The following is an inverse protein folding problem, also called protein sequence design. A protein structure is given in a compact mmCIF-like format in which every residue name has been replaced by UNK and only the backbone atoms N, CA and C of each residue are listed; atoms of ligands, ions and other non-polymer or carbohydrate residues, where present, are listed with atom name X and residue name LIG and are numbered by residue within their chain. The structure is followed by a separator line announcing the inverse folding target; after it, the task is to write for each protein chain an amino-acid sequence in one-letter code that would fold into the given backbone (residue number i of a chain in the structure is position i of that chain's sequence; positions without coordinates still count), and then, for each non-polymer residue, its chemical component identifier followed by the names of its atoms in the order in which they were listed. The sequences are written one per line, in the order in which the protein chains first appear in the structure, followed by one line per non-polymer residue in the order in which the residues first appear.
data_IF_575493575184
#
_entry.id   IF_575493575184
#
_cell.length_a   1.000
_cell.length_b   1.000
_cell.length_c   1.000
_cell.angle_alpha   90.00
_cell.angle_beta   90.00
_cell.angle_gamma   90.00
#
_symmetry.space_group_name_H-M   'P 1'
#
loop_
_entity.id
_entity.type
_entity.pdbx_description
1 polymer ?
#
# COMPACT_ATOMS: atom_id res chain seq x y z
N UNK A 1 -7.84 -9.46 -4.65
CA UNK A 1 -8.88 -10.27 -4.35
C UNK A 1 -9.13 -10.74 -3.13
N UNK A 2 -10.38 -10.94 -2.60
CA UNK A 2 -10.70 -12.18 -1.28
C UNK A 2 -10.55 -13.32 -1.66
N UNK A 3 -9.86 -14.35 -1.14
CA UNK A 3 -10.32 -15.52 -1.16
C UNK A 3 -11.19 -15.91 -0.13
N UNK A 4 -12.32 -16.31 -0.48
CA UNK A 4 -13.45 -17.05 0.15
C UNK A 4 -13.14 -18.56 0.86
N UNK A 5 -12.69 -19.25 1.96
CA UNK A 5 -12.76 -20.49 2.35
C UNK A 5 -13.79 -21.27 1.92
N UNK A 6 -14.37 -22.08 1.43
CA UNK A 6 -15.61 -22.90 1.08
C UNK A 6 -15.86 -23.85 2.05
N UNK A 7 -16.38 -23.20 2.71
CA UNK A 7 -17.16 -23.46 4.23
C UNK A 7 -15.93 -23.45 5.24
N UNK A 8 -15.02 -23.66 5.76
CA UNK A 8 -13.62 -23.74 6.59
C UNK A 8 -13.43 -22.58 6.68
N UNK A 9 -13.26 -21.86 8.05
CA UNK A 9 -12.99 -20.41 8.21
C UNK A 9 -11.12 -20.45 8.14
N UNK A 10 -10.36 -21.54 8.07
CA UNK A 10 -9.41 -21.13 7.80
C UNK A 10 -8.36 -21.49 6.83
N UNK A 11 -9.60 -22.57 5.70
CA UNK A 11 -9.05 -23.14 4.32
C UNK A 11 -9.68 -22.05 3.58
N UNK A 12 -8.59 -22.33 2.76
CA UNK A 12 -8.51 -21.37 1.34
C UNK A 12 -9.20 -21.61 -0.18
N UNK A 13 -10.14 -21.81 -0.75
CA UNK A 13 -11.00 -22.52 -1.62
C UNK A 13 -10.37 -22.90 -2.72
N UNK A 14 -9.39 -22.30 -3.27
CA UNK A 14 -8.69 -22.21 -4.73
C UNK A 14 -6.95 -21.86 -4.63
N UNK A 15 -6.97 -21.74 -3.00
CA UNK A 15 -4.89 -21.01 -2.54
C UNK A 15 -4.72 -20.48 -3.72
N UNK A 16 -5.29 -19.34 -4.30
CA UNK A 16 -5.00 -18.44 -5.46
C UNK A 16 -3.84 -17.59 -5.39
N UNK A 17 -3.67 -16.91 -3.74
CA UNK A 17 -2.36 -16.82 -2.96
C UNK A 17 -3.62 -15.05 -3.36
N UNK A 18 -4.97 -14.91 -3.13
CA UNK A 18 -5.69 -13.98 -2.23
C UNK A 18 -5.55 -13.72 -0.77
N UNK A 19 -5.84 -12.96 -0.40
CA UNK A 19 -6.14 -12.20 1.00
C UNK A 19 -7.37 -13.40 1.43
N UNK A 20 -7.45 -14.24 3.25
CA UNK A 20 -8.60 -14.40 3.27
C UNK A 20 -9.53 -13.37 4.46
N UNK A 21 -10.74 -13.48 4.17
CA UNK A 21 -11.51 -12.60 4.90
C UNK A 21 -11.04 -13.49 6.56
N UNK A 22 -11.14 -11.89 7.65
CA UNK A 22 -11.13 -12.44 8.92
C UNK A 22 -12.49 -13.23 9.39
N UNK A 23 -12.91 -14.14 10.10
CA UNK A 23 -13.83 -15.14 9.93
C UNK A 23 -14.45 -15.59 9.06
N UNK A 24 -15.95 -15.87 9.18
CA UNK A 24 -17.02 -15.98 8.09
C UNK A 24 -17.64 -14.67 7.89
N UNK A 25 -17.60 -14.81 6.56
CA UNK A 25 -18.21 -13.70 5.95
C UNK A 25 -19.93 -12.80 6.33
N UNK A 26 -20.12 -14.05 7.14
CA UNK A 26 -22.20 -13.97 7.56
C UNK A 26 -21.52 -13.86 9.35
N UNK A 27 -20.82 -14.05 9.55
CA UNK A 27 -20.79 -14.47 10.86
C UNK A 27 -20.35 -13.13 12.05
N UNK A 28 -21.17 -13.00 12.74
CA UNK A 28 -20.73 -11.91 14.18
C UNK A 28 -19.97 -12.58 14.91
N UNK A 29 -18.68 -11.80 15.15
CA UNK A 29 -17.93 -12.04 16.33
C UNK A 29 -19.02 -11.59 17.24
N UNK A 30 -18.83 -12.77 18.32
CA UNK A 30 -19.76 -12.66 19.29
C UNK A 30 -18.91 -12.74 20.87
N UNK A 31 -17.26 -12.97 20.59
CA UNK A 31 -16.38 -13.09 22.22
C UNK A 31 -15.17 -12.54 21.64
N UNK A 32 -14.53 -12.29 22.85
CA UNK A 32 -13.08 -11.89 22.92
C UNK A 32 -12.46 -13.24 22.30
N UNK A 33 -12.92 -14.19 23.00
CA UNK A 33 -12.00 -15.99 22.85
C UNK A 33 -11.86 -16.25 21.35
N UNK A 34 -13.71 -15.27 20.48
CA UNK A 34 -13.52 -15.88 19.02
C UNK A 34 -12.68 -14.68 18.10
N UNK A 35 -12.89 -13.60 18.41
CA UNK A 35 -12.05 -12.80 17.84
C UNK A 35 -10.56 -13.05 17.68
N UNK A 36 -10.04 -13.41 19.19
CA UNK A 36 -8.87 -14.00 19.18
C UNK A 36 -8.52 -15.55 18.88
N UNK A 37 -9.40 -15.79 17.91
CA UNK A 37 -8.59 -17.26 17.25
C UNK A 37 -7.96 -17.03 16.05
N UNK A 38 -7.47 -18.36 15.70
CA UNK A 38 -6.93 -18.46 13.91
C UNK A 38 -7.96 -17.70 13.11
N UNK A 39 -8.74 -17.90 12.96
CA UNK A 39 -9.82 -17.56 12.30
C UNK A 39 -10.18 -15.98 12.03
N UNK A 40 -9.91 -15.34 12.62
CA UNK A 40 -10.02 -13.80 13.24
C UNK A 40 -8.64 -13.11 12.68
N UNK A 41 -7.36 -13.97 12.90
CA UNK A 41 -6.21 -13.56 13.13
C UNK A 41 -5.65 -13.44 11.51
N UNK A 42 -5.51 -11.71 11.10
CA UNK A 42 -5.05 -12.23 10.10
C UNK A 42 -4.13 -11.26 9.49
N UNK A 43 -3.45 -10.43 10.62
CA UNK A 43 -2.56 -9.43 10.81
C UNK A 43 -2.20 -9.57 12.05
N UNK A 44 -1.12 -8.58 12.65
CA UNK A 44 -0.49 -8.58 14.06
C UNK A 44 0.10 -6.75 13.13
N UNK A 45 -0.12 -5.80 14.21
CA UNK A 45 0.03 -4.53 14.27
C UNK A 45 1.69 -4.92 15.03
N UNK A 46 2.60 -4.33 14.22
CA UNK A 46 4.14 -4.30 14.55
C UNK A 46 4.59 -3.11 15.57
N UNK A 47 4.55 -2.29 14.64
CA UNK A 47 4.43 -1.02 15.01
C UNK A 47 3.95 0.31 14.95
N UNK A 48 3.57 1.50 15.31
CA UNK A 48 2.62 2.61 14.86
C UNK A 48 3.31 3.84 15.37
N UNK A 49 3.11 4.94 15.35
CA UNK A 49 3.35 6.28 15.64
C UNK A 49 3.02 7.40 15.23
N UNK A 50 2.74 8.71 15.75
CA UNK A 50 1.92 9.98 14.76
C UNK A 50 3.14 11.07 15.99
N UNK A 51 3.33 11.95 15.29
CA UNK A 51 3.62 13.22 16.12
C UNK A 51 3.91 14.88 14.73
N UNK A 52 4.81 15.72 15.44
CA UNK A 52 5.01 15.90 16.53
C UNK A 52 3.82 16.17 18.00
N UNK A 53 2.82 16.49 17.11
CA UNK A 53 1.79 17.17 17.69
C UNK A 53 0.99 15.97 18.20
N UNK A 54 -0.18 15.61 18.84
CA UNK A 54 -0.61 14.18 19.08
C UNK A 54 -2.13 14.83 18.14
N UNK A 55 -2.37 16.20 18.31
CA UNK A 55 -3.93 16.36 17.64
C UNK A 55 -3.73 16.97 16.22
N UNK A 56 -2.82 17.28 15.79
CA UNK A 56 -2.51 17.73 14.66
C UNK A 56 -1.06 17.02 13.78
N UNK A 57 -0.68 15.94 13.86
CA UNK A 57 0.33 15.12 12.85
C UNK A 57 0.83 15.57 12.23
N UNK A 58 2.33 15.61 12.07
CA UNK A 58 2.57 15.86 10.73
C UNK A 58 2.78 14.69 9.94
N UNK A 59 2.87 13.73 10.19
CA UNK A 59 2.81 12.31 10.47
C UNK A 59 2.25 11.11 10.75
N UNK A 60 1.75 10.29 10.21
CA UNK A 60 0.73 8.48 10.94
C UNK A 60 1.88 7.70 10.39
N UNK A 61 2.53 6.51 11.12
CA UNK A 61 2.45 5.66 10.89
C UNK A 61 2.43 4.25 11.45
N UNK A 62 1.82 3.28 10.61
CA UNK A 62 1.91 2.08 11.08
C UNK A 62 2.43 1.34 10.00
N UNK A 63 3.27 -0.08 10.89
CA UNK A 63 3.38 -1.59 10.32
C UNK A 63 2.67 -2.86 10.32
N UNK A 64 2.39 -3.37 10.08
CA UNK A 64 1.92 -4.59 9.92
C UNK A 64 2.53 -5.74 9.39
N UNK A 65 2.65 -6.90 9.79
CA UNK A 65 2.50 -8.37 9.53
C UNK A 65 0.87 -9.12 9.07
N UNK A 66 0.81 -8.80 7.97
CA UNK A 66 -0.50 -10.07 7.65
C UNK A 66 0.16 -11.17 6.42
N UNK A 67 0.82 -11.89 6.87
CA UNK A 67 1.48 -13.10 6.83
C UNK A 67 0.62 -13.99 7.11
N UNK A 68 -0.24 -13.93 7.93
CA UNK A 68 -1.39 -14.61 8.30
C UNK A 68 -2.74 -14.61 7.16
N UNK A 69 -3.00 -13.79 6.49
CA UNK A 69 -3.71 -13.13 5.63
C UNK A 69 -3.84 -14.28 4.28
N UNK A 70 -2.46 -14.63 4.03
CA UNK A 70 -2.21 -15.78 2.67
C UNK A 70 -2.11 -17.04 2.80
N UNK A 71 -1.93 -17.44 1.59
CA UNK A 71 -1.69 -19.10 2.36
C UNK A 71 -0.47 -19.54 2.14
N UNK A 72 0.12 -20.77 2.64
CA UNK A 72 1.52 -21.86 2.26
C UNK A 72 2.32 -20.84 1.15
N UNK A 73 1.45 -20.50 0.06
CA UNK A 73 1.90 -19.42 -0.91
C UNK A 73 3.29 -18.11 -0.35
N UNK A 74 2.78 -17.67 0.57
CA UNK A 74 3.33 -16.70 1.48
C UNK A 74 3.64 -16.91 2.48
N UNK A 75 5.38 -17.00 2.25
CA UNK A 75 6.06 -17.07 3.83
C UNK A 75 6.29 -15.36 4.63
N UNK A 76 5.89 -14.39 4.03
CA UNK A 76 5.96 -13.26 4.24
C UNK A 76 5.85 -12.10 3.96
N UNK A 77 4.40 -11.41 4.44
CA UNK A 77 3.76 -10.17 3.99
C UNK A 77 4.04 -8.91 4.57
N UNK A 78 4.79 -8.04 5.04
CA UNK A 78 5.06 -7.08 6.04
C UNK A 78 4.56 -5.83 5.17
N UNK A 79 3.67 -4.91 5.79
CA UNK A 79 3.23 -3.75 4.76
C UNK A 79 3.43 -2.22 6.44
N UNK A 80 4.20 -1.11 5.05
CA UNK A 80 3.97 0.19 6.18
C UNK A 80 3.72 1.13 5.47
N UNK A 81 2.88 1.39 6.35
CA UNK A 81 1.96 2.86 5.94
C UNK A 81 2.84 4.14 6.85
N UNK A 82 3.34 5.33 5.70
CA UNK A 82 3.07 6.87 6.30
C UNK A 82 2.61 7.56 5.88
N UNK A 83 1.50 8.59 6.30
CA UNK A 83 0.56 9.47 5.68
C UNK A 83 1.57 10.78 6.12
N UNK A 84 1.99 11.75 5.73
CA UNK A 84 2.41 13.42 5.99
C UNK A 84 1.00 14.30 5.53
N UNK A 85 0.98 14.95 6.68
CA UNK A 85 0.69 16.19 6.26
C UNK A 85 1.75 17.08 5.85
N UNK A 86 1.62 17.62 4.14
CA UNK A 86 2.46 18.48 3.96
C UNK A 86 2.07 19.70 3.81
N UNK A 87 0.96 19.91 5.01
CA UNK A 87 0.52 21.56 4.96
C UNK A 87 0.44 22.55 3.80
N UNK A 88 0.29 21.41 2.62
CA UNK A 88 -0.02 22.50 0.98
C UNK A 88 -1.65 22.17 0.78
N UNK A 89 -1.57 23.69 0.49
CA UNK A 89 -2.99 23.67 0.00
C UNK A 89 -3.46 23.03 -1.60
N UNK A 90 -2.38 22.58 -2.27
CA UNK A 90 -2.45 22.47 -3.27
C UNK A 90 -2.14 20.70 -3.35
N UNK A 91 -1.00 20.37 -2.97
CA UNK A 91 -1.14 18.74 -2.74
C UNK A 91 -1.14 18.26 -0.86
N UNK A 92 -2.45 18.55 -0.38
CA UNK A 92 -2.19 18.61 1.00
C UNK A 92 -1.79 17.59 1.76
N UNK A 93 -1.84 16.39 1.11
CA UNK A 93 -1.31 15.05 1.69
C UNK A 93 -0.35 14.45 1.01
N UNK A 94 0.10 13.08 1.31
CA UNK A 94 1.17 12.38 1.00
C UNK A 94 0.41 10.64 1.64
N UNK A 95 0.94 9.75 1.01
CA UNK A 95 0.44 8.07 1.70
C UNK A 95 1.60 7.58 0.99
N UNK A 96 2.67 6.86 1.72
CA UNK A 96 3.64 5.98 1.41
C UNK A 96 3.42 5.05 1.66
N UNK A 97 3.47 4.26 1.13
CA UNK A 97 3.05 2.37 1.10
C UNK A 97 4.54 1.50 0.94
N UNK A 98 4.92 0.76 1.88
CA UNK A 98 6.12 -0.20 1.33
C UNK A 98 5.79 -1.37 1.85
N UNK A 99 5.92 -2.48 0.67
CA UNK A 99 5.74 -3.50 1.13
C UNK A 99 6.97 -4.39 1.41
N UNK A 100 7.37 -5.23 1.88
CA UNK A 100 8.03 -6.58 1.90
C UNK A 100 7.35 -7.96 1.73
N UNK A 101 7.07 -8.51 0.32
CA UNK A 101 6.56 -9.88 0.64
C UNK A 101 7.81 -10.68 -0.31
N UNK A 102 7.46 -12.46 0.93
CA UNK A 102 8.35 -13.15 0.02
C UNK A 102 7.42 -14.66 0.03
N UNK A 103 7.41 -15.28 -1.48
CA UNK A 103 6.61 -16.03 -1.71
C UNK A 103 7.78 -17.53 -1.44
N UNK A 104 7.11 -18.57 -1.40
CA UNK A 104 7.22 -19.67 -1.41
C UNK A 104 8.05 -20.69 -2.53
N UNK A 105 7.70 -19.59 -3.23
CA UNK A 105 7.74 -19.82 -5.22
C UNK A 105 8.40 -18.87 -5.56
N UNK A 106 9.55 -18.63 -6.43
CA UNK A 106 9.96 -17.44 -7.31
C UNK A 106 9.08 -16.98 -8.58
N UNK A 107 8.18 -17.96 -8.73
CA UNK A 107 7.57 -17.88 -10.02
C UNK A 107 6.32 -17.59 -9.53
N UNK A 108 5.84 -17.50 -8.42
CA UNK A 108 4.43 -16.75 -7.67
C UNK A 108 4.67 -15.72 -7.95
N UNK A 109 3.53 -15.07 -8.25
CA UNK A 109 3.62 -13.51 -9.45
C UNK A 109 3.02 -13.26 -7.60
N UNK A 110 3.60 -11.67 -7.64
CA UNK A 110 2.80 -11.05 -6.79
C UNK A 110 2.26 -9.45 -7.54
N UNK A 111 1.50 -9.24 -6.95
CA UNK A 111 0.68 -7.73 -7.10
C UNK A 111 0.23 -6.90 -5.91
N UNK A 112 0.62 -5.83 -6.77
CA UNK A 112 0.22 -5.05 -5.65
C UNK A 112 -1.03 -3.88 -6.13
N UNK A 113 -2.02 -3.97 -5.69
CA UNK A 113 -3.11 -3.63 -6.29
C UNK A 113 -4.09 -2.29 -5.52
N UNK A 114 -4.12 -1.45 -6.29
CA UNK A 114 -4.99 -0.31 -5.99
C UNK A 114 -6.25 -0.23 -6.71
N UNK A 115 -7.65 -0.34 -6.36
CA UNK A 115 -8.80 0.07 -7.13
C UNK A 115 -9.37 1.24 -7.11
N UNK A 116 -10.18 1.36 -8.12
CA UNK A 116 -10.69 2.92 -8.60
C UNK A 116 -12.40 2.36 -9.00
N UNK A 117 -12.92 3.93 -8.57
CA UNK A 117 -14.17 3.55 -9.30
C UNK A 117 -14.08 4.60 -10.36
N UNK A 118 -12.87 5.30 -11.10
CA UNK A 118 -12.61 6.40 -12.12
C UNK A 118 -11.85 5.40 -12.94
N UNK A 119 -11.67 5.44 -14.61
CA UNK A 119 -10.57 4.24 -14.98
C UNK A 119 -9.06 5.47 -14.59
N UNK A 120 -8.16 4.74 -13.89
CA UNK A 120 -6.83 5.50 -14.01
C UNK A 120 -6.43 5.54 -15.56
N UNK A 121 -5.27 6.45 -15.88
CA UNK A 121 -4.52 6.68 -16.59
C UNK A 121 -3.07 6.30 -15.97
N UNK A 122 -2.75 5.80 -17.34
CA UNK A 122 -1.06 5.25 -16.81
C UNK A 122 0.22 5.86 -17.26
N UNK A 123 1.48 6.45 -16.97
CA UNK A 123 1.65 7.13 -17.59
C UNK A 123 3.34 7.13 -17.07
N UNK A 124 4.20 5.84 -17.62
CA UNK A 124 5.18 5.96 -17.56
C UNK A 124 5.28 4.70 -16.18
N UNK A 125 5.77 5.43 -15.06
CA UNK A 125 6.00 5.07 -13.45
C UNK A 125 4.98 5.44 -12.50
N UNK A 126 3.90 6.25 -13.21
CA UNK A 126 2.93 6.33 -12.30
C UNK A 126 1.46 6.31 -13.19
N UNK A 127 0.77 6.70 -12.20
CA UNK A 127 -0.88 6.58 -12.78
C UNK A 127 -1.78 7.40 -11.84
N UNK A 128 -2.48 7.93 -12.51
CA UNK A 128 -3.61 9.06 -12.14
C UNK A 128 -5.14 8.61 -11.95
N UNK A 129 -5.98 9.11 -11.28
CA UNK A 129 -6.95 8.65 -11.20
C UNK A 129 -7.86 10.18 -11.02
N UNK A 130 -9.12 10.59 -11.38
CA UNK A 130 -9.60 11.41 -11.59
C UNK A 130 -11.11 11.24 -11.37
N UNK A 131 -11.49 11.91 -10.32
CA UNK A 131 -13.02 12.43 -10.24
C UNK A 131 -13.65 13.45 -10.62
N UNK A 132 -14.79 13.58 -11.16
CA UNK A 132 -15.58 14.79 -11.78
C UNK A 132 -17.02 14.41 -11.71
N UNK A 133 -17.26 13.50 -10.91
CA UNK A 133 -18.75 13.00 -10.85
C UNK A 133 -19.30 13.82 -10.03
N UNK A 134 -20.27 14.58 -9.77
CA UNK A 134 -21.43 14.88 -8.70
C UNK A 134 -21.04 15.69 -8.14
N UNK A 135 -20.06 16.80 -9.14
CA UNK A 135 -19.66 17.78 -8.57
C UNK A 135 -18.34 17.84 -7.25
N UNK A 136 -17.93 16.06 -7.35
CA UNK A 136 -16.80 15.97 -6.61
C UNK A 136 -15.19 16.33 -7.55
N UNK A 137 -14.48 16.73 -7.03
CA UNK A 137 -13.32 17.67 -7.89
C UNK A 137 -11.81 16.75 -7.67
N UNK A 138 -12.25 15.45 -7.03
CA UNK A 138 -10.67 15.33 -6.32
C UNK A 138 -9.58 13.84 -7.59
N UNK A 139 -8.49 14.52 -6.91
CA UNK A 139 -7.41 13.89 -7.73
C UNK A 139 -6.63 12.72 -7.04
N UNK A 140 -6.03 12.23 -7.48
CA UNK A 140 -5.01 11.22 -6.68
C UNK A 140 -3.99 10.93 -8.05
N UNK A 141 -2.34 10.91 -7.69
CA UNK A 141 -1.61 10.82 -8.30
C UNK A 141 -0.38 9.34 -7.45
N UNK A 142 -0.17 8.37 -7.93
CA UNK A 142 0.57 7.21 -7.43
C UNK A 142 1.82 7.49 -8.29
N UNK A 143 3.20 7.09 -7.30
CA UNK A 143 4.05 6.93 -8.88
C UNK A 143 4.78 5.31 -7.78
N UNK A 144 5.40 4.72 -8.66
CA UNK A 144 5.82 3.56 -8.23
C UNK A 144 7.29 3.39 -8.32
N UNK A 145 8.18 3.54 -7.13
CA UNK A 145 9.29 3.35 -6.72
C UNK A 145 9.82 2.07 -6.53
N UNK A 146 9.47 0.80 -6.41
CA UNK A 146 9.83 -0.21 -6.41
C UNK A 146 8.19 -0.79 -6.75
N UNK A 147 8.70 -2.24 -7.73
CA UNK A 147 9.81 -2.40 -8.29
C UNK A 147 10.10 -1.04 -9.04
N UNK A 148 11.73 -1.20 -9.76
CA UNK A 148 12.11 0.17 -10.56
C UNK A 148 11.29 -0.33 -11.87
N UNK A 149 11.33 0.83 -12.29
CA UNK A 149 11.09 1.57 -13.70
C UNK A 149 11.34 0.35 -14.70
N UNK A 150 12.78 -0.16 -14.87
CA UNK A 150 13.13 -1.59 -15.76
C UNK A 150 12.14 -2.90 -15.31
N UNK A 151 11.54 -2.77 -14.14
CA UNK A 151 11.31 -4.43 -13.65
C UNK A 151 9.74 -3.86 -12.80
N UNK A 152 8.99 -2.81 -13.65
CA UNK A 152 8.05 -2.79 -13.15
C UNK A 152 6.91 -3.04 -13.84
N UNK A 153 5.85 -3.91 -14.09
CA UNK A 153 4.57 -3.53 -14.58
C UNK A 153 3.66 -3.01 -14.14
N UNK A 154 3.35 -2.58 -14.98
CA UNK A 154 1.67 -1.42 -14.44
C UNK A 154 0.89 -1.39 -15.36
N UNK A 155 -0.04 -1.82 -14.48
CA UNK A 155 -1.28 -2.94 -15.70
C UNK A 155 -2.99 -2.55 -15.01
N UNK A 156 -3.86 -1.51 -16.15
CA UNK A 156 -5.14 -1.61 -15.28
C UNK A 156 -5.79 -2.57 -16.18
N UNK A 157 -6.75 -2.97 -14.73
CA UNK A 157 -7.97 -3.93 -15.52
C UNK A 157 -9.11 -3.46 -14.78
N UNK A 158 -10.44 -4.00 -15.68
CA UNK A 158 -11.82 -2.66 -15.60
C UNK A 158 -12.46 -2.46 -16.67
N UNK A 159 -13.74 -1.77 -16.16
CA UNK A 159 -14.43 -1.20 -17.32
C UNK A 159 -15.51 -2.20 -17.96
N UNK A 160 -15.85 -1.95 -18.87
CA UNK A 160 -17.26 -2.89 -19.35
C UNK A 160 -17.25 -4.18 -19.59
N UNK A 161 -17.59 -5.06 -18.66
CA UNK A 161 -17.09 -6.56 -18.89
C UNK A 161 -16.00 -7.29 -17.95
N UNK A 162 -15.26 -6.25 -17.60
CA UNK A 162 -14.35 -6.18 -16.82
C UNK A 162 -13.78 -5.76 -15.16
N UNK A 163 -14.91 -5.24 -14.88
CA UNK A 163 -15.55 -4.74 -13.72
C UNK A 163 -14.88 -5.84 -12.60
N UNK A 164 -14.92 -7.23 -12.40
CA UNK A 164 -14.42 -8.42 -11.38
C UNK A 164 -13.78 -8.84 -12.24
N UNK A 165 -12.80 -8.74 -13.00
CA UNK A 165 -12.35 -9.43 -13.30
C UNK A 165 -11.08 -10.16 -13.12
N UNK A 166 -11.54 -11.43 -12.41
CA UNK A 166 -9.97 -12.33 -12.19
C UNK A 166 -9.72 -13.49 -12.40
N UNK A 167 -8.58 -13.66 -12.76
CA UNK A 167 -8.12 -15.13 -13.53
C UNK A 167 -8.72 -15.47 -14.59
N UNK A 168 -8.91 -15.06 -15.50
CA UNK A 168 -10.08 -15.01 -16.53
C UNK A 168 -11.61 -15.03 -16.20
N UNK A 169 -12.29 -14.78 -15.42
CA UNK A 169 -13.58 -14.91 -15.23
C UNK A 169 -14.19 -13.20 -14.97
N UNK A 170 -15.01 -12.69 -15.33
CA UNK A 170 -15.48 -11.52 -14.84
C UNK A 170 -16.53 -11.77 -13.62
N UNK A 171 -16.67 -11.72 -12.60
CA UNK A 171 -17.60 -12.52 -11.52
C UNK A 171 -18.89 -10.86 -11.46
N UNK A 172 -20.36 -11.66 -11.93
CA UNK A 172 -21.06 -10.86 -11.66
C UNK A 172 -21.20 -10.76 -10.30
N UNK A 173 -21.16 -8.89 -10.18
CA UNK A 173 -21.57 -8.32 -9.09
C UNK A 173 -23.11 -8.13 -9.25
N UNK A 174 -24.03 -9.14 -9.10
CA UNK A 174 -25.55 -8.96 -8.38
C UNK A 174 -25.61 -7.57 -8.03
N UNK A 175 -26.17 -6.54 -8.69
CA UNK A 175 -26.98 -5.52 -7.83
C UNK A 175 -27.62 -5.99 -6.37
N UNK A 176 -27.78 -6.04 -5.44
CA UNK A 176 -28.13 -6.32 -4.31
C UNK A 176 -29.78 -5.20 -4.61
N UNK A 177 -30.96 -6.48 -4.68
CA UNK A 177 -32.08 -5.70 -5.34
C UNK A 177 -32.92 -4.15 -4.19
N UNK A 178 -32.37 -4.03 -3.30
CA UNK A 178 -32.40 -2.75 -2.56
C UNK A 178 -31.41 -1.74 -2.53
N UNK A 179 -30.23 -1.63 -3.44
CA UNK A 179 -29.13 -0.68 -3.41
C UNK A 179 -28.85 -0.74 -4.82
N UNK A 180 -29.86 0.14 -6.05
CA UNK A 180 -29.44 0.59 -7.22
C UNK A 180 -28.99 1.37 -7.35
N UNK A 181 -28.13 2.18 -6.39
CA UNK A 181 -27.13 3.59 -6.47
C UNK A 181 -25.62 2.99 -6.04
N UNK A 182 -25.65 1.79 -5.13
CA UNK A 182 -24.52 1.18 -4.89
C UNK A 182 -23.47 0.71 -6.54
N UNK A 183 -24.24 0.38 -7.66
CA UNK A 183 -23.99 -0.13 -8.71
C UNK A 183 -23.17 1.19 -9.30
N UNK A 184 -23.41 2.37 -9.09
CA UNK A 184 -22.35 3.55 -9.73
C UNK A 184 -21.20 4.00 -8.50
N UNK A 185 -20.82 3.30 -7.41
CA UNK A 185 -20.40 3.73 -6.78
C UNK A 185 -19.00 2.55 -6.70
N UNK A 186 -19.56 1.71 -7.18
CA UNK A 186 -18.44 0.49 -7.19
C UNK A 186 -17.02 0.63 -7.65
N UNK A 187 -15.98 0.45 -7.25
CA UNK A 187 -14.19 0.31 -8.08
C UNK A 187 -14.91 -0.58 -9.14
N UNK A 188 -15.05 -0.10 -10.10
CA UNK A 188 -14.70 -1.01 -11.66
C UNK A 188 -13.57 -1.14 -12.07
N UNK A 189 -12.66 -0.39 -11.61
CA UNK A 189 -11.09 -0.62 -12.01
C UNK A 189 -10.25 -0.94 -10.83
N UNK A 190 -9.01 -1.45 -11.61
CA UNK A 190 -7.72 -1.41 -10.61
C UNK A 190 -6.66 -1.65 -11.17
N UNK A 191 -5.31 -1.07 -10.61
CA UNK A 191 -4.32 -0.94 -11.21
C UNK A 191 -3.49 -2.13 -10.69
N UNK A 192 -3.08 -3.27 -11.06
CA UNK A 192 -2.07 -3.69 -10.60
C UNK A 192 -0.14 -3.86 -11.10
N UNK A 193 0.62 -3.53 -9.97
CA UNK A 193 1.89 -2.95 -10.35
C UNK A 193 2.95 -4.57 -10.09
N UNK A 194 2.80 -5.24 -10.68
CA UNK A 194 4.24 -6.24 -10.29
C UNK A 194 5.44 -6.32 -11.04
N UNK A 195 5.93 -7.04 -10.49
CA UNK A 195 7.64 -7.39 -11.14
C UNK A 195 7.22 -8.08 -12.61
N UNK A 196 8.19 -7.90 -13.17
CA UNK A 196 8.79 -8.62 -14.89
C UNK A 196 9.84 -9.51 -14.71
N UNK A 197 10.31 -9.50 -13.79
CA UNK A 197 11.50 -10.69 -13.10
C UNK A 197 11.11 -11.65 -11.91
N UNK A 198 10.45 -12.83 -12.05
CA UNK A 198 10.20 -13.92 -10.95
C UNK A 198 11.40 -13.47 -9.92
N UNK A 199 11.22 -13.71 -8.81
CA UNK A 199 11.71 -13.76 -7.70
C UNK A 199 11.39 -14.11 -6.30
N UNK A 200 11.53 -14.98 -5.40
CA UNK A 200 11.20 -15.25 -3.88
C UNK A 200 10.37 -13.75 -3.17
N UNK A 201 11.90 -12.97 -3.03
CA UNK A 201 11.26 -11.85 -2.46
C UNK A 201 11.25 -10.63 -3.40
N UNK A 202 9.75 -9.92 -3.09
CA UNK A 202 9.81 -8.20 -3.80
C UNK A 202 9.89 -7.42 -2.64
N UNK A 203 9.60 -6.41 -2.94
CA UNK A 203 9.63 -4.94 -2.62
C UNK A 203 8.88 -3.96 -3.68
N UNK A 204 7.64 -3.53 -2.85
CA UNK A 204 6.50 -2.65 -3.19
C UNK A 204 7.00 -0.89 -2.69
N UNK A 205 7.15 0.08 -3.38
CA UNK A 205 7.23 1.35 -2.42
C UNK A 205 6.36 2.07 -3.46
N UNK A 206 5.52 2.60 -2.88
CA UNK A 206 4.57 3.28 -3.79
C UNK A 206 4.36 4.69 -3.06
N UNK A 207 4.29 5.97 -3.29
CA UNK A 207 3.78 7.18 -3.19
C UNK A 207 2.45 7.46 -3.79
N UNK A 208 1.15 7.70 -2.50
CA UNK A 208 0.13 8.41 -3.28
C UNK A 208 0.00 9.51 -2.85
N UNK A 209 -0.33 10.54 -4.13
CA UNK A 209 -0.71 12.02 -3.60
C UNK A 209 -2.18 12.36 -3.74
N UNK A 210 -2.15 13.23 -3.33
CA UNK A 210 -3.88 13.36 -3.37
C UNK A 210 -3.79 15.07 -3.64
N UNK A 211 -4.81 15.28 -4.19
CA UNK A 211 -4.85 16.89 -4.70
C UNK A 211 -6.70 17.07 -5.41
N UNK A 212 -7.26 18.27 -5.42
CA UNK A 212 -7.57 18.83 -6.24
C UNK A 212 -7.30 18.55 -7.79
N UNK A 213 -8.84 18.40 -8.67
CA UNK A 213 -8.63 17.95 -9.85
C UNK A 213 -7.68 19.14 -10.80
N UNK A 214 -7.73 20.76 -10.12
CA UNK A 214 -6.95 21.89 -10.59
C UNK A 214 -5.33 21.75 -10.38
N UNK A 215 -5.38 21.02 -9.47
CA UNK A 215 -3.51 20.43 -9.29
C UNK A 215 -3.24 20.62 -10.39
N UNK A 216 -2.20 21.42 -11.21
CA UNK A 216 -1.63 21.01 -12.10
C UNK A 216 -0.23 19.93 -12.25
N UNK A 217 0.39 20.12 -11.00
CA UNK A 217 1.65 19.67 -10.44
C UNK A 217 1.36 19.02 -9.60
N UNK A 218 1.91 17.69 -9.10
CA UNK A 218 2.18 17.04 -7.96
C UNK A 218 3.50 17.13 -7.10
N UNK A 219 3.75 16.97 -6.25
CA UNK A 219 5.35 17.25 -5.81
C UNK A 219 6.08 16.10 -6.31
N UNK A 220 7.70 16.14 -6.69
CA UNK A 220 8.45 15.36 -7.21
C UNK A 220 8.73 14.42 -6.22
N UNK A 221 8.98 13.53 -6.56
CA UNK A 221 9.20 12.41 -5.54
C UNK A 221 10.51 11.34 -6.08
N UNK A 222 11.70 11.37 -4.93
CA UNK A 222 12.78 10.76 -5.46
C UNK A 222 12.57 8.96 -4.33
N UNK A 223 13.06 8.59 -4.76
CA UNK A 223 13.83 7.39 -4.07
C UNK A 223 14.79 7.30 -3.56
N UNK A 224 14.92 7.14 -2.26
CA UNK A 224 16.40 6.86 -1.18
C UNK A 224 16.51 5.34 -1.02
N UNK A 225 17.83 5.04 -1.50
CA UNK A 225 18.74 3.89 -1.52
C UNK A 225 19.75 3.87 -0.28
N UNK A 226 19.66 3.19 0.67
CA UNK A 226 21.00 3.79 1.49
C UNK A 226 21.17 2.14 2.33
N UNK A 227 21.66 1.39 1.68
CA UNK A 227 21.83 -0.11 1.99
C UNK A 227 20.94 -0.88 2.62
N UNK A 228 21.14 -0.58 4.34
CA UNK A 228 19.99 -1.02 5.47
C UNK A 228 18.41 -0.56 4.98
N UNK A 229 18.32 0.56 4.71
CA UNK A 229 17.05 1.36 4.34
C UNK A 229 16.69 1.71 3.00
N UNK A 230 15.56 1.64 3.01
CA UNK A 230 14.65 2.25 1.61
C UNK A 230 13.88 3.53 1.35
N UNK A 231 13.74 4.36 1.46
CA UNK A 231 12.68 5.37 1.64
C UNK A 231 12.46 6.22 0.36
N UNK A 232 11.81 7.41 0.75
CA UNK A 232 11.68 8.69 -0.32
C UNK A 232 11.49 9.99 0.17
N UNK A 233 12.22 10.85 -0.54
CA UNK A 233 12.30 12.43 -0.51
C UNK A 233 10.84 12.93 -1.04
N UNK A 234 10.61 13.50 -0.67
CA UNK A 234 8.76 13.91 -1.20
C UNK A 234 8.27 15.62 -0.74
N UNK A 235 8.78 16.41 -1.47
CA UNK A 235 8.83 18.03 -0.51
C UNK A 235 9.81 18.10 0.69
N UNK A 236 9.55 18.79 1.78
CA UNK A 236 10.67 18.74 2.52
C UNK A 236 10.39 17.73 3.61
N UNK A 237 10.18 16.82 2.91
CA UNK A 237 10.41 15.07 3.95
C UNK A 237 10.72 14.20 3.45
N UNK A 238 11.38 13.41 4.60
CA UNK A 238 12.13 12.49 4.03
C UNK A 238 11.45 11.08 5.36
N UNK A 239 11.47 10.00 4.86
CA UNK A 239 10.59 9.04 4.60
C UNK A 239 11.71 7.57 4.56
N UNK A 240 12.07 6.50 5.47
CA UNK A 240 12.49 5.51 5.85
C UNK A 240 12.18 4.55 6.33
N UNK A 241 12.24 3.35 5.32
CA UNK A 241 12.49 1.98 5.89
C UNK A 241 12.98 0.81 6.09
N UNK A 242 13.20 -0.14 7.04
CA UNK A 242 14.04 -0.75 7.00
C UNK A 242 13.76 -2.38 5.83
N UNK A 243 14.39 -1.95 4.80
CA UNK A 243 14.37 -3.20 3.87
C UNK A 243 14.18 -4.67 4.03
N UNK A 244 14.96 -5.07 5.15
CA UNK A 244 14.77 -6.23 5.37
C UNK A 244 13.11 -6.41 6.56
N UNK A 245 12.96 -5.71 6.60
CA UNK A 245 11.74 -5.15 8.11
C UNK A 245 12.26 -5.90 9.38
N UNK A 246 13.29 -5.66 9.67
CA UNK A 246 14.09 -5.97 10.74
C UNK A 246 14.29 -4.68 11.53
N UNK A 247 14.57 -4.39 12.84
CA UNK A 247 15.16 -3.03 13.73
C UNK A 247 16.31 -2.86 13.29
N UNK A 248 16.48 -1.50 13.06
CA UNK A 248 17.84 -0.93 12.45
C UNK A 248 18.86 -0.23 13.53
N UNK A 249 19.90 -0.65 13.53
CA UNK A 249 20.95 -0.45 14.20
C UNK A 249 22.32 0.06 14.03
N UNK A 250 23.14 0.69 14.48
CA UNK A 250 24.37 1.22 13.95
C UNK A 250 24.25 2.23 12.95
N UNK A 251 25.21 2.49 12.46
CA UNK A 251 25.16 3.68 11.39
C UNK A 251 24.26 3.79 10.25
N UNK A 252 23.79 4.61 9.81
CA UNK A 252 22.68 4.35 8.73
C UNK A 252 23.56 6.43 7.39
N UNK A 253 23.74 5.42 6.57
CA UNK A 253 24.27 7.08 5.75
C UNK A 253 23.35 7.40 4.92
N UNK A 254 22.42 8.30 4.09
CA UNK A 254 21.79 8.43 3.57
C UNK A 254 22.05 9.76 2.52
N UNK A 255 22.23 9.97 1.33
CA UNK A 255 22.27 11.09 0.62
C UNK A 255 20.45 11.86 0.34
N UNK A 256 20.73 13.24 0.69
CA UNK A 256 19.66 13.73 0.41
C UNK A 256 19.38 15.00 -0.35
N UNK A 257 19.47 15.48 -1.58
CA UNK A 257 18.79 16.40 -2.00
C UNK A 257 18.05 17.71 -1.57
N UNK A 258 19.21 18.61 -0.99
CA UNK A 258 18.31 20.29 -0.63
C UNK A 258 18.67 20.89 -0.11
N UNK A 259 18.67 22.43 -0.27
CA UNK A 259 19.53 23.47 0.63
C UNK A 259 18.20 24.07 1.76
N UNK A 260 17.13 23.27 2.00
CA UNK A 260 16.48 23.57 3.07
C UNK A 260 16.38 22.60 3.95
N UNK A 261 15.72 22.93 5.00
CA UNK A 261 15.01 22.32 6.19
C UNK A 261 14.50 21.30 5.77
N UNK A 262 14.91 19.82 6.44
CA UNK A 262 14.24 19.24 6.06
C UNK A 262 13.77 18.07 6.71
N UNK A 263 12.34 17.24 7.11
CA UNK A 263 11.69 16.50 8.04
C UNK A 263 12.01 15.22 7.76
N UNK A 264 12.27 14.19 8.91
CA UNK A 264 12.62 13.27 8.74
C UNK A 264 11.47 12.20 9.51
N UNK A 265 11.19 10.90 8.86
CA UNK A 265 10.64 9.78 9.59
C UNK A 265 11.09 8.62 9.69
N UNK A 266 12.05 8.50 10.41
CA UNK A 266 13.22 6.91 10.17
C UNK A 266 12.44 5.80 10.95
N UNK A 267 11.72 5.24 10.10
CA UNK A 267 11.10 4.03 11.36
C UNK A 267 11.90 2.97 11.40
N UNK A 268 11.47 1.70 12.02
CA UNK A 268 12.62 0.64 12.67
C UNK A 268 13.51 0.92 13.30
N UNK A 269 14.08 1.86 13.82
CA UNK A 269 15.04 1.95 14.56
C UNK A 269 14.84 1.71 16.06
N UNK A 270 15.81 0.52 16.48
CA UNK A 270 16.23 0.38 18.08
C UNK A 270 15.62 1.08 18.71
N UNK A 271 15.47 1.19 19.63
CA UNK A 271 14.71 2.28 21.14
C UNK A 271 16.47 2.31 21.55
N UNK A 272 16.73 3.79 21.58
CA UNK A 272 17.78 4.40 22.31
C UNK A 272 18.07 5.43 21.42
N UNK A 273 19.73 6.29 21.89
CA UNK A 273 19.51 7.76 22.04
C UNK A 273 20.21 7.71 20.01
N UNK A 274 20.11 8.42 19.09
CA UNK A 274 20.73 8.41 17.76
C UNK A 274 21.06 9.68 17.79
N UNK A 275 22.15 9.66 17.15
CA UNK A 275 23.13 11.24 16.53
C UNK A 275 22.81 11.14 15.26
N UNK A 276 21.98 12.55 14.65
CA UNK A 276 22.21 12.75 13.35
C UNK A 276 23.53 13.83 13.23
N UNK A 277 24.17 13.24 12.70
CA UNK A 277 25.34 14.57 11.66
C UNK A 277 25.11 14.80 10.29
N UNK A 278 25.50 15.76 9.85
CA UNK A 278 25.24 16.48 8.78
C UNK A 278 26.73 16.27 8.20
N UNK A 279 26.60 15.86 6.93
CA UNK A 279 28.31 15.70 6.20
C UNK A 279 28.25 16.92 4.86
N UNK A 280 28.78 18.40 5.13
CA UNK A 280 28.79 18.78 4.14
C UNK A 280 27.41 19.86 3.90
#
# INVERSE_FOLDING_TARGET
CWNYGGGGKTEFAANDGGQRMPGDRWETCRSFKQLMSKDYTTGKALAHGFGPDACKPDYSYLKGDITQAYTDKVKEAKRSFVFLNLHSTEVPGALIVFDKVVSSDPQFKKFWLLHSIEEPVIEGDRFIIRRTKNGDTGMLQNQVLLPEAGNAQIEKVGGKGKEFWVFGTNYPNDALPNRPDDANERGAWRVEVSPAVPAAENYFLNVIQVADNTCKRMNDVKRIDAGKVVGVQIADRIVTFSKNSLPLSGKIDMKVDGNTSMKFVITDLIPGTWQIKKDG
#
